data_IF_689242916937
#
_entry.id   IF_689242916937
#
_cell.length_a   1.000
_cell.length_b   1.000
_cell.length_c   1.000
_cell.angle_alpha   90.00
_cell.angle_beta   90.00
_cell.angle_gamma   90.00
#
_symmetry.space_group_name_H-M   'P 1'
#
loop_
_entity.id
_entity.type
_entity.pdbx_description
1 polymer ?
#
# COMPACT_ATOMS: atom_id res chain seq x y z
N UNK A 1 29.17 -62.03 -31.37
CA UNK A 1 29.11 -62.00 -32.77
C UNK A 1 27.68 -61.44 -33.62
N UNK A 2 26.59 -61.43 -32.73
CA UNK A 2 24.89 -61.56 -32.80
C UNK A 2 24.19 -59.84 -32.32
N UNK A 3 25.37 -58.76 -32.42
CA UNK A 3 25.20 -57.89 -31.99
C UNK A 3 25.70 -56.63 -32.72
N UNK A 4 26.43 -56.93 -34.06
CA UNK A 4 26.96 -55.80 -35.16
C UNK A 4 26.35 -55.78 -36.56
N UNK A 5 25.24 -56.78 -36.59
CA UNK A 5 24.54 -57.02 -38.30
C UNK A 5 23.27 -56.44 -37.61
N UNK A 6 22.78 -56.25 -36.91
CA UNK A 6 21.49 -55.36 -36.56
C UNK A 6 21.40 -54.16 -36.69
N UNK A 7 22.93 -53.47 -36.20
CA UNK A 7 23.03 -52.24 -36.54
C UNK A 7 23.42 -51.63 -38.10
N UNK A 8 24.13 -52.75 -38.98
CA UNK A 8 24.25 -51.65 -40.00
C UNK A 8 23.11 -52.36 -41.09
N UNK A 9 21.53 -52.49 -40.63
CA UNK A 9 20.64 -52.50 -41.71
C UNK A 9 19.37 -51.31 -41.00
N UNK A 10 19.46 -51.16 -39.99
CA UNK A 10 19.14 -49.41 -39.62
C UNK A 10 19.81 -48.81 -39.90
N UNK A 11 20.95 -48.19 -40.10
CA UNK A 11 21.93 -47.39 -40.58
C UNK A 11 21.69 -46.97 -42.09
N UNK A 12 21.51 -48.34 -42.75
CA UNK A 12 21.31 -47.89 -44.15
C UNK A 12 19.88 -47.41 -44.21
N UNK A 13 19.12 -47.45 -43.42
CA UNK A 13 17.28 -47.18 -43.86
C UNK A 13 17.14 -45.57 -43.53
N UNK A 14 18.06 -45.66 -42.11
CA UNK A 14 18.21 -44.03 -41.79
C UNK A 14 18.68 -42.97 -42.96
N UNK A 15 19.76 -43.31 -43.07
CA UNK A 15 20.53 -42.41 -44.47
C UNK A 15 19.50 -42.01 -45.83
N UNK A 16 18.87 -43.67 -45.96
CA UNK A 16 17.63 -43.21 -47.19
C UNK A 16 16.79 -42.17 -46.80
N UNK A 17 16.29 -41.93 -45.74
CA UNK A 17 15.63 -41.46 -45.44
C UNK A 17 15.79 -39.71 -44.71
N UNK A 18 16.95 -39.58 -45.15
CA UNK A 18 17.86 -38.14 -45.04
C UNK A 18 17.61 -37.61 -46.38
N UNK A 19 17.77 -38.41 -47.82
CA UNK A 19 17.87 -37.39 -48.93
C UNK A 19 16.71 -36.87 -49.60
N UNK A 20 15.70 -37.22 -48.89
CA UNK A 20 14.11 -36.87 -48.97
C UNK A 20 13.88 -35.48 -48.55
N UNK A 21 14.79 -34.87 -47.48
CA UNK A 21 14.28 -33.95 -46.77
C UNK A 21 14.63 -32.93 -47.67
N UNK A 22 13.90 -31.46 -47.15
CA UNK A 22 14.11 -29.59 -47.85
C UNK A 22 15.72 -29.52 -47.32
N UNK A 23 16.23 -28.65 -48.56
CA UNK A 23 17.78 -28.48 -48.36
C UNK A 23 18.34 -28.31 -46.72
N UNK A 24 17.05 -27.23 -45.79
CA UNK A 24 17.13 -26.35 -44.80
C UNK A 24 17.30 -27.14 -43.69
N UNK A 25 17.36 -28.66 -43.70
CA UNK A 25 17.10 -29.55 -42.67
C UNK A 25 18.07 -30.50 -42.65
N UNK A 26 18.99 -30.36 -43.50
CA UNK A 26 20.38 -30.92 -43.85
C UNK A 26 21.53 -30.99 -42.69
N UNK A 27 21.87 -29.35 -42.76
CA UNK A 27 22.44 -28.73 -41.62
C UNK A 27 22.98 -28.88 -40.44
N UNK A 28 21.69 -29.31 -39.89
CA UNK A 28 21.64 -29.69 -38.36
C UNK A 28 22.41 -30.95 -38.09
N UNK A 29 22.03 -32.10 -38.99
CA UNK A 29 21.96 -33.66 -38.76
C UNK A 29 23.58 -34.15 -38.91
N UNK A 30 24.36 -33.74 -39.09
CA UNK A 30 26.13 -34.20 -39.49
C UNK A 30 27.24 -33.82 -38.30
N UNK A 31 26.64 -33.17 -37.17
CA UNK A 31 27.62 -32.68 -35.86
C UNK A 31 27.19 -33.54 -34.56
N UNK A 32 26.56 -34.99 -34.60
CA UNK A 32 26.24 -35.16 -33.67
C UNK A 32 26.61 -36.95 -33.23
N UNK A 33 27.55 -37.34 -34.44
CA UNK A 33 28.16 -38.61 -34.16
C UNK A 33 29.45 -38.66 -35.28
N UNK A 34 30.37 -38.18 -34.51
CA UNK A 34 31.55 -38.32 -34.64
C UNK A 34 32.49 -37.32 -33.91
N UNK A 35 32.80 -37.35 -32.67
CA UNK A 35 34.09 -37.21 -32.34
C UNK A 35 34.20 -37.65 -30.03
N UNK A 36 34.70 -39.21 -30.34
CA UNK A 36 34.84 -39.52 -29.12
C UNK A 36 36.30 -39.21 -28.96
N UNK A 37 37.38 -38.87 -27.76
CA UNK A 37 38.78 -38.87 -27.09
C UNK A 37 39.86 -38.23 -28.07
N UNK A 38 40.33 -37.21 -27.81
CA UNK A 38 41.31 -36.68 -28.05
C UNK A 38 41.09 -34.96 -28.31
N UNK A 39 41.16 -33.85 -27.01
CA UNK A 39 41.11 -32.53 -27.45
C UNK A 39 40.88 -31.89 -25.87
N UNK A 40 41.53 -32.93 -25.09
CA UNK A 40 40.83 -32.13 -23.06
C UNK A 40 41.84 -31.41 -22.78
N UNK A 41 42.89 -30.68 -23.54
CA UNK A 41 43.96 -29.84 -22.67
C UNK A 41 44.22 -28.60 -23.52
N UNK A 42 43.43 -28.47 -24.36
CA UNK A 42 43.79 -26.99 -25.27
C UNK A 42 42.70 -25.76 -25.19
N UNK A 43 41.67 -26.45 -25.28
CA UNK A 43 40.18 -25.32 -25.15
C UNK A 43 39.59 -25.48 -24.26
N UNK A 44 40.78 -25.14 -22.95
CA UNK A 44 40.56 -24.43 -21.34
C UNK A 44 40.84 -23.54 -21.02
N UNK A 45 41.86 -22.99 -21.83
CA UNK A 45 42.62 -21.75 -21.69
C UNK A 45 41.78 -20.24 -23.10
N UNK A 46 40.91 -20.84 -23.89
CA UNK A 46 40.37 -19.75 -25.17
C UNK A 46 38.91 -19.26 -24.91
N UNK A 47 38.21 -19.69 -23.62
CA UNK A 47 36.63 -19.43 -23.96
C UNK A 47 36.08 -18.91 -22.04
N UNK A 48 36.69 -18.00 -21.89
CA UNK A 48 36.46 -17.41 -20.85
C UNK A 48 35.89 -16.56 -20.96
N UNK A 49 35.16 -15.81 -22.28
CA UNK A 49 34.40 -14.99 -22.50
C UNK A 49 32.78 -15.46 -23.02
N UNK A 50 31.82 -15.30 -22.25
CA UNK A 50 30.35 -15.34 -22.64
C UNK A 50 30.01 -16.90 -22.92
N UNK A 51 28.66 -17.50 -22.59
CA UNK A 51 27.11 -16.57 -21.74
C UNK A 51 26.29 -17.57 -21.20
N UNK A 52 25.91 -17.32 -20.12
CA UNK A 52 24.63 -17.44 -19.54
C UNK A 52 23.73 -18.95 -18.74
N UNK A 53 23.57 -18.85 -17.61
CA UNK A 53 22.94 -19.57 -17.14
C UNK A 53 22.67 -21.06 -16.89
N UNK A 54 23.01 -21.69 -15.92
CA UNK A 54 22.11 -22.45 -14.80
C UNK A 54 22.99 -23.12 -13.51
N UNK A 55 22.23 -22.82 -12.52
CA UNK A 55 22.77 -24.06 -11.12
C UNK A 55 23.92 -23.69 -10.76
N UNK A 56 23.86 -23.40 -8.77
CA UNK A 56 24.97 -23.95 -8.06
C UNK A 56 26.01 -23.45 -7.75
N UNK A 57 26.54 -22.66 -7.10
CA UNK A 57 28.00 -21.64 -6.48
C UNK A 57 28.15 -22.44 -5.69
N UNK A 58 29.51 -23.13 -5.25
CA UNK A 58 29.75 -24.12 -4.44
C UNK A 58 30.22 -22.45 -3.18
N UNK A 59 30.08 -22.87 -1.55
CA UNK A 59 30.26 -21.47 -0.53
C UNK A 59 31.84 -21.25 -0.65
N UNK A 60 31.75 -19.91 -1.52
CA UNK A 60 33.38 -19.11 -1.08
C UNK A 60 32.78 -18.53 0.09
N UNK A 61 34.11 -18.45 0.91
CA UNK A 61 34.27 -17.89 2.35
C UNK A 61 33.50 -16.55 2.29
N UNK A 62 33.07 -16.65 3.57
CA UNK A 62 32.15 -15.49 4.10
C UNK A 62 32.45 -14.16 3.34
N UNK A 63 32.29 -13.81 2.64
CA UNK A 63 31.98 -12.16 1.99
C UNK A 63 30.76 -11.39 2.75
N UNK A 64 31.11 -11.05 3.86
CA UNK A 64 30.26 -10.19 4.61
C UNK A 64 29.66 -9.27 3.44
N UNK A 65 28.34 -9.10 3.04
CA UNK A 65 27.82 -8.53 2.64
C UNK A 65 27.68 -7.08 2.82
N UNK A 66 28.29 -5.71 2.23
CA UNK A 66 28.63 -4.75 2.60
C UNK A 66 26.93 -4.11 2.52
N UNK A 67 26.54 -3.86 3.52
CA UNK A 67 25.24 -3.18 4.16
C UNK A 67 24.74 -2.39 2.89
N UNK A 68 23.97 -2.25 1.90
CA UNK A 68 23.21 -1.50 1.15
C UNK A 68 22.59 -0.29 2.16
N UNK A 69 23.14 0.82 1.65
CA UNK A 69 22.21 1.87 2.89
C UNK A 69 20.98 2.04 2.41
N UNK A 70 20.03 1.99 3.19
CA UNK A 70 18.27 2.36 2.85
C UNK A 70 18.06 2.96 1.94
N UNK A 71 17.04 2.88 0.93
CA UNK A 71 16.81 3.66 0.02
C UNK A 71 16.03 4.68 0.60
N UNK A 72 16.18 5.92 -0.04
CA UNK A 72 15.25 7.56 0.64
C UNK A 72 14.13 6.78 0.38
N UNK A 73 12.97 7.40 1.59
CA UNK A 73 11.35 7.77 1.27
C UNK A 73 11.21 8.39 0.52
N UNK A 74 10.15 8.12 -0.44
CA UNK A 74 9.65 8.74 -1.48
C UNK A 74 8.44 9.79 -0.54
N UNK A 75 8.17 10.81 -0.89
CA UNK A 75 7.48 11.97 0.00
C UNK A 75 6.11 11.32 -1.23
N UNK A 76 5.05 11.18 0.07
CA UNK A 76 3.76 11.06 0.01
C UNK A 76 2.59 11.35 0.83
N UNK A 77 1.42 11.70 0.66
CA UNK A 77 0.05 12.06 1.38
C UNK A 77 -1.13 10.55 1.22
N UNK A 78 -2.01 10.72 2.79
CA UNK A 78 -3.19 9.38 2.46
C UNK A 78 -4.25 10.51 3.25
N UNK A 79 -5.54 10.27 2.78
CA UNK A 79 -6.50 10.79 3.18
C UNK A 79 -7.27 9.67 4.16
N UNK A 80 -7.78 9.39 5.32
CA UNK A 80 -8.57 8.97 5.76
C UNK A 80 -9.88 9.65 5.93
N UNK A 81 -10.38 9.22 4.97
CA UNK A 81 -11.71 10.48 4.17
C UNK A 81 -12.85 9.66 5.16
N UNK A 82 -13.83 9.78 6.05
CA UNK A 82 -14.79 10.07 6.93
C UNK A 82 -15.73 10.64 5.92
N UNK A 83 -16.93 9.45 5.99
CA UNK A 83 -18.22 9.49 5.62
C UNK A 83 -19.21 10.47 6.40
N UNK A 84 -20.51 10.98 5.87
CA UNK A 84 -21.30 11.62 6.84
C UNK A 84 -21.77 10.87 8.34
N UNK A 85 -21.95 9.38 7.96
CA UNK A 85 -21.64 8.48 9.06
C UNK A 85 -20.41 7.85 9.62
N UNK A 86 -19.82 8.39 9.53
CA UNK A 86 -18.56 8.31 10.40
C UNK A 86 -17.57 6.84 10.13
N UNK A 87 -18.10 6.39 8.64
CA UNK A 87 -17.23 5.45 7.99
C UNK A 87 -16.11 5.68 7.41
N UNK A 88 -15.09 5.19 7.30
CA UNK A 88 -13.56 5.00 6.43
C UNK A 88 -14.13 5.05 5.08
N UNK A 89 -13.40 5.56 4.27
CA UNK A 89 -12.76 4.91 2.77
C UNK A 89 -11.40 4.22 2.66
N UNK A 90 -11.97 3.00 2.18
CA UNK A 90 -10.79 1.90 2.10
C UNK A 90 -10.69 1.96 0.20
N UNK A 91 -9.81 1.53 -0.25
CA UNK A 91 -9.81 1.58 -1.88
C UNK A 91 -9.00 0.33 -2.14
N UNK A 92 -9.36 -0.72 -2.99
CA UNK A 92 -8.88 -1.80 -3.51
C UNK A 92 -8.42 -1.45 -5.16
N UNK A 93 -7.56 -2.07 -5.62
CA UNK A 93 -6.85 -2.09 -6.87
C UNK A 93 -7.23 -3.96 -7.77
N UNK A 94 -8.37 -3.40 -8.19
CA UNK A 94 -8.92 -5.05 -8.29
C UNK A 94 -8.05 -5.52 -9.82
N UNK A 95 -6.78 -6.32 -9.44
CA UNK A 95 -6.30 -6.74 -10.78
C UNK A 95 -6.84 -7.90 -11.04
N UNK A 96 -6.58 -8.13 -12.72
CA UNK A 96 -7.38 -9.11 -13.31
C UNK A 96 -6.43 -10.33 -13.35
N UNK A 97 -4.89 -10.16 -12.67
CA UNK A 97 -4.20 -11.29 -12.74
C UNK A 97 -4.59 -12.34 -11.10
N UNK A 98 -4.72 -13.51 -11.22
CA UNK A 98 -5.21 -14.20 -10.32
C UNK A 98 -4.38 -14.70 -8.98
N UNK A 99 -3.53 -14.23 -8.41
CA UNK A 99 -2.27 -14.71 -7.61
C UNK A 99 -2.28 -13.69 -6.07
N UNK A 100 -2.86 -12.84 -6.17
CA UNK A 100 -3.11 -12.10 -4.82
C UNK A 100 -4.57 -11.30 -4.98
N UNK A 101 -4.66 -11.37 -3.56
CA UNK A 101 -5.77 -10.34 -3.45
C UNK A 101 -5.05 -9.13 -3.26
N UNK A 102 -5.38 -7.50 -3.83
CA UNK A 102 -4.97 -6.75 -3.76
C UNK A 102 -5.18 -6.03 -1.89
N UNK A 103 -4.09 -5.22 -1.70
CA UNK A 103 -4.55 -4.80 0.02
C UNK A 103 -5.51 -3.43 -0.47
N UNK A 104 -6.55 -3.52 0.86
CA UNK A 104 -6.94 -2.07 1.08
C UNK A 104 -6.35 -0.96 1.62
N UNK A 105 -6.19 0.90 0.88
CA UNK A 105 -5.34 1.15 1.01
C UNK A 105 -6.77 2.28 1.53
N UNK A 106 -6.22 3.52 2.20
CA UNK A 106 -6.69 5.04 2.21
C UNK A 106 -5.95 5.28 0.89
N UNK A 107 -7.02 6.15 -0.06
CA UNK A 107 -6.77 6.87 -1.06
C UNK A 107 -5.40 7.46 -1.05
N UNK A 108 -4.32 7.58 -1.72
CA UNK A 108 -3.33 8.50 -1.28
C UNK A 108 -2.32 8.19 -2.35
N UNK A 109 -1.24 9.04 -2.50
CA UNK A 109 0.08 8.36 -3.49
C UNK A 109 1.50 9.78 -3.17
N UNK A 110 2.10 9.45 -4.44
CA UNK A 110 3.41 10.25 -4.09
C UNK A 110 2.85 12.05 -4.24
N UNK A 111 3.89 12.14 -4.26
CA UNK A 111 3.78 13.90 -4.19
C UNK A 111 4.70 14.30 -6.00
N UNK A 112 3.71 14.94 -6.13
CA UNK A 112 3.88 15.49 -8.24
C UNK A 112 4.08 16.58 -8.25
N UNK A 113 5.41 16.52 -8.73
CA UNK A 113 5.93 18.23 -9.20
C UNK A 113 5.21 18.72 -9.93
N UNK A 114 4.79 18.14 -10.78
CA UNK A 114 4.09 18.73 -12.09
C UNK A 114 2.37 19.00 -11.51
N UNK A 115 2.25 18.75 -10.58
CA UNK A 115 0.48 18.91 -9.83
C UNK A 115 0.66 19.69 -8.15
N UNK A 116 1.52 19.09 -7.69
CA UNK A 116 1.79 19.59 -5.86
C UNK A 116 2.72 20.52 -5.93
N UNK A 117 3.92 20.47 -6.40
CA UNK A 117 4.92 21.67 -6.20
C UNK A 117 6.21 20.83 -5.81
N UNK A 118 7.20 21.47 -5.27
CA UNK A 118 8.62 20.51 -4.93
C UNK A 118 8.78 20.03 -4.07
N UNK A 119 9.27 18.99 -3.13
CA UNK A 119 8.82 18.79 -1.90
C UNK A 119 10.65 19.14 -1.45
N UNK A 120 10.84 18.93 -0.02
CA UNK A 120 12.13 19.70 0.63
C UNK A 120 12.71 17.91 -0.05
N UNK A 121 14.05 18.54 0.17
CA UNK A 121 15.44 17.54 -0.45
C UNK A 121 15.54 16.44 0.67
N UNK A 122 15.89 14.95 0.25
CA UNK A 122 15.90 14.42 1.37
C UNK A 122 16.98 14.38 2.82
N UNK A 123 17.89 15.60 2.61
CA UNK A 123 18.69 16.42 4.03
C UNK A 123 18.08 17.00 4.47
N UNK A 124 17.08 17.38 4.26
CA UNK A 124 16.13 18.69 5.29
C UNK A 124 14.98 17.84 6.01
N UNK A 125 14.98 17.93 6.98
CA UNK A 125 13.90 17.53 8.00
C UNK A 125 12.47 18.01 7.49
N UNK A 126 12.34 19.40 7.22
CA UNK A 126 10.99 19.65 6.54
C UNK A 126 10.42 18.45 5.78
N UNK A 127 11.26 17.80 4.88
CA UNK A 127 10.76 16.62 4.24
C UNK A 127 9.44 15.81 4.75
N UNK A 128 10.16 15.44 5.85
CA UNK A 128 9.46 14.97 7.51
C UNK A 128 7.90 15.59 7.50
N UNK A 129 7.91 17.01 6.72
CA UNK A 129 6.66 17.89 8.44
C UNK A 129 5.35 18.20 6.68
N UNK A 130 4.36 18.59 7.35
CA UNK A 130 3.27 18.81 7.08
C UNK A 130 3.49 20.41 6.33
N UNK A 131 2.46 19.69 4.93
CA UNK A 131 3.15 21.41 4.18
C UNK A 131 2.15 21.35 3.18
N UNK A 132 1.72 22.70 2.73
CA UNK A 132 0.40 23.40 1.20
C UNK A 132 0.95 21.82 -0.06
N UNK A 133 1.96 21.77 -0.16
CA UNK A 133 2.77 20.12 -1.28
C UNK A 133 1.79 18.91 -1.21
N UNK A 134 2.28 18.61 0.66
CA UNK A 134 1.99 17.45 0.89
C UNK A 134 0.23 17.68 1.01
N UNK A 135 -0.51 18.47 1.51
CA UNK A 135 -2.08 18.76 1.40
C UNK A 135 -2.92 18.62 -0.42
N UNK A 136 -2.36 19.16 -1.17
CA UNK A 136 -2.43 19.04 -2.47
C UNK A 136 -2.36 17.97 -2.82
N UNK A 137 -1.13 17.54 -2.85
CA UNK A 137 -0.90 15.58 -2.90
C UNK A 137 -2.20 14.84 -2.62
N UNK A 138 -2.84 15.67 -1.40
CA UNK A 138 -3.68 14.09 -0.86
C UNK A 138 -4.68 14.21 -1.55
N UNK A 139 -5.46 15.62 -1.58
CA UNK A 139 -6.29 15.90 -2.18
C UNK A 139 -6.79 15.65 -3.65
N UNK A 140 -5.90 15.63 -4.45
CA UNK A 140 -5.49 15.06 -5.72
C UNK A 140 -5.04 13.31 -5.96
N UNK A 141 -4.46 13.28 -5.12
CA UNK A 141 -4.54 11.33 -5.50
C UNK A 141 -6.11 11.19 -4.87
N UNK A 142 -6.55 11.40 -3.83
CA UNK A 142 -8.16 11.30 -4.07
C UNK A 142 -8.81 11.31 -4.72
N UNK A 143 -8.72 12.58 -5.51
CA UNK A 143 -9.77 12.98 -7.02
C UNK A 143 -8.97 11.63 -7.78
N UNK A 144 -7.76 11.13 -8.02
CA UNK A 144 -7.25 10.29 -9.00
C UNK A 144 -7.97 9.32 -8.60
N UNK A 145 -7.65 9.17 -7.59
CA UNK A 145 -8.10 6.99 -7.05
C UNK A 145 -9.62 6.78 -6.85
N UNK A 146 -10.46 7.62 -6.31
CA UNK A 146 -11.97 7.97 -5.87
C UNK A 146 -12.97 8.49 -6.72
N UNK A 147 -12.28 9.81 -7.33
CA UNK A 147 -13.26 10.24 -7.88
C UNK A 147 -13.66 11.29 -7.00
N UNK A 148 -13.61 11.00 -5.87
CA UNK A 148 -14.37 12.10 -4.73
C UNK A 148 -13.73 13.90 -5.01
N UNK A 149 -14.14 14.74 -5.04
CA UNK A 149 -13.55 15.86 -5.27
C UNK A 149 -13.61 16.66 -3.62
N UNK A 150 -12.46 16.99 -3.24
CA UNK A 150 -12.33 17.35 -1.79
C UNK A 150 -11.77 19.06 -2.25
N UNK A 151 -12.86 20.13 -2.84
CA UNK A 151 -12.52 21.45 -3.67
C UNK A 151 -13.87 22.45 -2.78
N UNK A 152 -13.31 23.39 -2.48
CA UNK A 152 -14.22 24.49 -2.17
C UNK A 152 -14.63 25.53 -2.81
N UNK A 153 -15.82 26.59 -3.02
CA UNK A 153 -15.83 27.55 -4.30
C UNK A 153 -14.83 28.50 -3.60
N UNK A 154 -14.58 30.00 -4.67
CA UNK A 154 -13.60 30.49 -3.78
C UNK A 154 -14.04 31.66 -3.26
N UNK A 155 -16.05 31.52 -3.07
CA UNK A 155 -16.48 32.73 -2.35
C UNK A 155 -17.47 32.17 -1.20
N UNK A 156 -17.79 31.17 -0.92
CA UNK A 156 -18.77 30.59 0.21
C UNK A 156 -18.22 29.23 0.84
N UNK A 157 -17.65 28.80 0.61
CA UNK A 157 -16.41 27.83 1.39
C UNK A 157 -17.24 26.41 1.84
N UNK A 158 -18.52 25.98 0.59
CA UNK A 158 -19.26 24.90 0.69
C UNK A 158 -18.33 23.97 -0.65
N UNK A 159 -18.30 22.73 -0.78
CA UNK A 159 -17.30 21.71 -1.54
C UNK A 159 -18.57 21.76 -2.40
N UNK A 160 -17.85 22.00 -3.80
CA UNK A 160 -18.13 22.28 -5.26
C UNK A 160 -18.63 20.97 -5.52
N UNK A 161 -20.03 20.93 -6.35
CA UNK A 161 -20.38 20.06 -7.33
C UNK A 161 -20.02 19.87 -8.41
N UNK A 162 -19.44 19.25 -9.48
CA UNK A 162 -19.24 18.95 -10.67
C UNK A 162 -19.63 17.99 -11.30
N UNK A 163 -20.54 18.21 -12.35
CA UNK A 163 -21.23 17.14 -13.36
C UNK A 163 -20.48 16.09 -13.50
N UNK A 164 -20.77 14.96 -13.15
CA UNK A 164 -19.87 13.65 -13.45
C UNK A 164 -19.57 13.37 -14.80
N UNK A 165 -19.81 13.62 -15.60
CA UNK A 165 -19.00 13.70 -17.47
C UNK A 165 -17.94 14.67 -17.27
N UNK A 166 -17.92 15.90 -16.17
CA UNK A 166 -17.02 16.93 -16.69
C UNK A 166 -16.16 16.26 -15.30
N UNK A 167 -16.03 15.23 -14.35
CA UNK A 167 -15.64 15.26 -13.48
C UNK A 167 -14.69 13.83 -14.02
N UNK A 168 -15.04 13.25 -14.30
CA UNK A 168 -14.46 12.12 -15.27
C UNK A 168 -13.17 12.34 -16.23
N UNK A 169 -13.70 13.51 -16.85
CA UNK A 169 -13.23 13.69 -17.87
C UNK A 169 -11.72 14.32 -17.38
N UNK A 170 -12.45 15.22 -16.08
CA UNK A 170 -10.81 16.34 -15.61
C UNK A 170 -9.98 15.11 -14.98
N UNK A 171 -10.60 13.92 -14.59
CA UNK A 171 -9.86 13.23 -13.56
C UNK A 171 -8.95 12.23 -14.51
N UNK A 172 -9.35 12.14 -15.70
CA UNK A 172 -8.61 11.59 -16.69
C UNK A 172 -7.47 12.43 -17.39
N UNK A 173 -7.77 13.61 -17.68
CA UNK A 173 -6.99 15.07 -17.95
C UNK A 173 -5.75 14.87 -16.63
N UNK A 174 -5.81 15.45 -15.65
CA UNK A 174 -5.26 15.48 -14.53
C UNK A 174 -4.17 14.06 -14.01
N UNK A 175 -4.74 13.00 -14.14
CA UNK A 175 -3.86 11.93 -14.38
C UNK A 175 -3.16 11.03 -15.24
N UNK A 176 -3.16 12.06 -16.36
CA UNK A 176 -2.40 11.57 -17.60
C UNK A 176 -1.63 12.91 -17.64
N UNK A 177 -1.69 13.84 -16.37
CA UNK A 177 -0.45 15.00 -16.50
C UNK A 177 -1.14 15.86 -17.97
N UNK A 178 -1.69 15.63 -18.10
CA UNK A 178 -1.77 16.95 -19.34
C UNK A 178 -2.60 17.96 -18.85
N UNK A 179 -3.28 18.49 -17.41
CA UNK A 179 -3.42 19.47 -17.28
C UNK A 179 -3.13 19.41 -15.28
N UNK A 180 -2.75 20.70 -14.88
CA UNK A 180 -2.00 20.70 -13.53
C UNK A 180 -3.43 20.61 -12.70
N UNK A 181 -3.63 20.06 -11.62
CA UNK A 181 -4.92 19.41 -10.98
C UNK A 181 -5.34 20.89 -10.48
N UNK A 182 -4.72 21.90 -10.03
CA UNK A 182 -4.90 23.10 -9.63
C UNK A 182 -6.03 24.16 -10.49
N UNK A 183 -4.81 24.16 -11.72
CA UNK A 183 -5.29 24.54 -12.96
C UNK A 183 -6.66 23.87 -13.03
N UNK A 184 -6.78 22.89 -13.39
CA UNK A 184 -8.43 22.71 -13.82
C UNK A 184 -9.38 22.52 -12.83
N UNK A 185 -9.31 22.82 -11.55
CA UNK A 185 -10.09 23.60 -10.13
C UNK A 185 -10.61 24.50 -10.67
N UNK A 186 -9.42 25.36 -10.98
CA UNK A 186 -9.89 27.05 -11.41
C UNK A 186 -10.94 26.82 -12.84
N UNK A 187 -10.60 26.23 -13.43
CA UNK A 187 -11.82 26.18 -14.72
C UNK A 187 -13.07 25.91 -13.99
N UNK A 188 -13.16 25.05 -12.57
CA UNK A 188 -14.77 24.61 -12.16
C UNK A 188 -14.78 25.77 -11.25
N UNK A 189 -13.95 27.04 -11.26
CA UNK A 189 -14.32 27.56 -9.94
C UNK A 189 -13.87 27.45 -8.44
N UNK A 190 -13.04 26.29 -8.11
CA UNK A 190 -12.82 25.86 -7.06
C UNK A 190 -11.78 26.17 -7.01
N UNK A 191 -11.25 25.42 -5.77
CA UNK A 191 -9.66 25.82 -4.77
C UNK A 191 -9.80 24.11 -4.00
N UNK A 192 -9.16 23.54 -3.81
CA UNK A 192 -8.33 22.39 -3.32
C UNK A 192 -8.67 22.77 -1.77
N UNK A 193 -9.58 22.02 -1.10
CA UNK A 193 -9.99 21.90 0.34
C UNK A 193 -8.82 21.69 1.38
N UNK A 194 -7.48 22.57 1.05
CA UNK A 194 -6.55 22.40 2.03
C UNK A 194 -6.17 22.25 2.94
N UNK A 195 -7.30 22.96 3.74
CA UNK A 195 -7.64 23.65 5.33
C UNK A 195 -8.47 22.79 5.96
N UNK A 196 -9.19 21.97 5.25
CA UNK A 196 -10.30 20.75 5.57
C UNK A 196 -9.22 19.90 5.82
N UNK A 197 -8.25 19.59 5.40
CA UNK A 197 -7.31 18.30 6.39
C UNK A 197 -6.73 18.36 7.36
N UNK A 198 -7.05 18.09 8.33
CA UNK A 198 -6.88 17.83 9.47
C UNK A 198 -5.29 16.51 9.79
N UNK A 199 -4.13 16.96 9.59
CA UNK A 199 -3.20 16.25 9.96
C UNK A 199 -3.12 14.70 10.81
N UNK A 200 -3.29 14.05 11.04
CA UNK A 200 -2.95 12.41 11.94
C UNK A 200 -1.89 12.29 11.65
N UNK A 201 -1.24 12.19 11.56
CA UNK A 201 0.56 11.70 11.66
C UNK A 201 1.28 11.44 10.27
N UNK A 202 2.54 11.10 10.37
CA UNK A 202 3.71 11.05 9.82
C UNK A 202 4.19 9.46 9.99
N UNK A 203 4.07 8.62 8.67
CA UNK A 203 4.21 7.38 9.07
C UNK A 203 5.55 7.06 7.56
N UNK A 204 6.92 6.78 8.10
CA UNK A 204 8.25 6.57 7.06
C UNK A 204 8.05 4.78 7.37
N UNK A 205 8.24 4.38 5.79
CA UNK A 205 8.42 3.00 6.21
C UNK A 205 9.92 2.42 6.37
N UNK A 206 9.71 1.26 6.95
CA UNK A 206 10.79 1.39 7.66
C UNK A 206 12.30 0.46 6.57
N UNK A 207 13.54 0.51 6.81
CA UNK A 207 14.72 0.26 6.17
C UNK A 207 15.05 -0.67 5.64
N UNK A 208 13.96 -2.29 6.26
CA UNK A 208 13.86 -3.23 5.57
C UNK A 208 13.30 -3.58 4.29
N UNK A 209 11.93 -2.33 4.00
CA UNK A 209 11.30 -2.51 2.75
C UNK A 209 12.42 -2.06 1.56
N UNK A 210 12.50 -2.39 0.18
CA UNK A 210 13.01 -1.79 -0.86
C UNK A 210 12.07 -0.31 -1.62
N UNK A 211 11.45 -0.42 -1.23
CA UNK A 211 10.10 1.00 -1.80
C UNK A 211 10.10 1.26 -0.54
N UNK A 212 10.16 2.46 -0.36
CA UNK A 212 9.71 3.31 0.85
C UNK A 212 9.52 4.72 0.59
N UNK A 213 8.65 5.19 1.52
CA UNK A 213 7.62 6.47 1.54
C UNK A 213 7.91 7.35 2.87
N UNK A 214 7.74 8.38 2.72
CA UNK A 214 7.20 9.15 4.47
C UNK A 214 6.17 9.89 3.61
N UNK A 215 5.22 9.48 4.44
CA UNK A 215 3.96 9.83 4.09
C UNK A 215 3.14 10.51 5.30
N UNK A 216 2.58 11.56 4.86
CA UNK A 216 1.32 12.67 5.94
C UNK A 216 -0.17 11.97 5.22
N UNK A 217 -0.54 11.37 7.09
CA UNK A 217 -1.73 10.80 6.74
C UNK A 217 -2.69 12.13 7.17
N UNK A 218 -3.74 12.30 6.91
CA UNK A 218 -4.45 13.24 6.96
C UNK A 218 -6.09 13.11 7.41
N UNK A 219 -6.75 13.22 7.90
CA UNK A 219 -8.43 13.04 8.60
C UNK A 219 -9.05 13.99 7.00
N UNK A 220 -10.30 13.92 6.83
CA UNK A 220 -11.02 14.48 5.99
C UNK A 220 -12.33 14.15 6.44
N UNK A 221 -13.20 15.27 7.13
CA UNK A 221 -14.18 14.82 7.26
C UNK A 221 -15.65 15.59 6.11
N UNK A 222 -16.11 14.48 5.67
CA UNK A 222 -17.50 15.04 4.85
C UNK A 222 -18.46 15.78 5.66
N UNK A 223 -19.52 16.58 5.56
CA UNK A 223 -20.44 17.03 6.16
C UNK A 223 -21.52 15.94 6.41
N UNK A 224 -21.85 16.36 7.66
CA UNK A 224 -22.94 15.80 8.72
C UNK A 224 -24.14 16.28 7.89
N UNK A 225 -25.21 15.30 6.90
CA UNK A 225 -26.14 15.74 6.28
C UNK A 225 -27.24 16.06 7.09
N UNK A 226 -27.76 16.43 7.01
CA UNK A 226 -29.95 16.18 7.77
C UNK A 226 -30.31 15.81 6.58
N UNK A 227 -30.24 14.42 6.26
CA UNK A 227 -31.11 13.32 5.94
C UNK A 227 -30.25 13.45 4.17
N UNK A 228 -30.03 12.16 3.59
CA UNK A 228 -29.35 12.54 2.67
C UNK A 228 -29.96 12.85 1.20
N UNK A 229 -29.32 13.56 0.05
CA UNK A 229 -29.74 12.86 -1.36
C UNK A 229 -28.18 12.74 -1.66
N UNK A 230 -27.74 11.37 -1.45
CA UNK A 230 -27.02 10.89 -2.60
C UNK A 230 -27.96 11.09 -3.78
N UNK A 231 -27.29 11.84 -4.73
CA UNK A 231 -27.95 12.21 -5.82
C UNK A 231 -27.32 10.95 -6.59
N UNK A 232 -28.59 10.00 -7.17
CA UNK A 232 -27.87 8.87 -8.16
C UNK A 232 -27.36 8.04 -8.36
N UNK A 233 -27.52 7.34 -6.96
CA UNK A 233 -27.14 5.72 -6.81
C UNK A 233 -28.10 4.60 -6.69
N UNK A 234 -29.77 4.81 -6.80
CA UNK A 234 -30.61 4.56 -6.39
C UNK A 234 -31.27 4.08 -8.32
N UNK A 235 -30.54 2.74 -8.86
CA UNK A 235 -31.69 2.02 -9.61
C UNK A 235 -30.88 0.43 -9.71
N UNK A 236 -31.04 0.11 -8.16
CA UNK A 236 -30.67 -1.45 -8.35
C UNK A 236 -32.05 -1.98 -7.52
N UNK A 237 -33.03 -2.91 -7.96
CA UNK A 237 -33.96 -3.52 -7.92
C UNK A 237 -33.43 -4.32 -7.43
N UNK A 238 -34.09 -5.33 -6.49
CA UNK A 238 -34.10 -6.53 -5.71
C UNK A 238 -33.24 -7.16 -5.18
N UNK A 239 -33.70 -7.56 -3.90
CA UNK A 239 -33.27 -8.86 -3.23
C UNK A 239 -32.36 -8.74 -1.90
N UNK A 240 -33.05 -9.27 -0.71
CA UNK A 240 -32.81 -9.48 0.38
C UNK A 240 -31.52 -10.12 0.71
N UNK A 241 -30.65 -9.39 1.28
CA UNK A 241 -29.57 -9.04 2.68
C UNK A 241 -28.79 -10.52 2.69
N UNK A 242 -27.06 -10.18 2.84
CA UNK A 242 -26.08 -10.55 3.56
C UNK A 242 -25.22 -9.52 3.86
N UNK A 243 -24.31 -9.52 4.67
CA UNK A 243 -23.16 -8.99 5.47
C UNK A 243 -22.23 -8.16 4.84
N UNK A 244 -22.70 -7.93 3.34
CA UNK A 244 -21.92 -7.03 2.42
C UNK A 244 -22.77 -5.71 1.78
N UNK A 245 -23.92 -5.90 2.36
CA UNK A 245 -24.53 -4.86 1.00
C UNK A 245 -24.64 -3.20 1.71
N UNK A 246 -23.87 -2.55 2.11
CA UNK A 246 -22.83 -1.12 2.04
C UNK A 246 -22.44 -1.07 0.22
N UNK A 247 -23.10 -0.34 0.07
CA UNK A 247 -22.81 -0.29 -1.97
C UNK A 247 -21.75 -0.11 -2.17
N UNK A 248 -21.01 -1.19 -2.83
CA UNK A 248 -19.65 -1.16 -3.78
C UNK A 248 -19.36 -0.29 -4.54
N UNK A 249 -18.96 0.50 -4.80
CA UNK A 249 -18.96 1.32 -6.34
C UNK A 249 -17.67 0.82 -6.78
N UNK A 250 -17.85 0.51 -7.75
CA UNK A 250 -16.82 0.18 -8.76
C UNK A 250 -16.10 1.52 -9.43
N UNK A 251 -14.94 2.01 -9.03
CA UNK A 251 -13.84 3.29 -9.79
C UNK A 251 -13.22 2.90 -10.67
N UNK A 252 -13.32 2.91 -12.54
CA UNK A 252 -12.82 2.79 -13.45
C UNK A 252 -10.91 3.88 -12.85
N UNK A 253 -10.42 3.36 -13.21
CA UNK A 253 -8.70 4.18 -12.95
C UNK A 253 -7.84 4.28 -14.35
N UNK A 254 -8.28 5.29 -14.95
CA UNK A 254 -7.45 5.41 -16.38
C UNK A 254 -6.41 4.73 -15.79
N UNK A 255 -5.67 4.18 -16.56
CA UNK A 255 -3.92 3.65 -17.00
C UNK A 255 -3.72 4.57 -18.11
N UNK A 256 -2.50 5.33 -17.61
CA UNK A 256 -1.54 6.42 -18.52
C UNK A 256 -1.55 5.72 -20.11
N UNK A 257 -1.68 3.59 -20.21
CA UNK A 257 -1.63 3.52 -21.90
C UNK A 257 -2.94 3.95 -22.11
N UNK A 258 -4.25 4.13 -21.73
CA UNK A 258 -5.88 4.12 -21.74
C UNK A 258 -6.49 3.24 -21.68
N UNK A 259 -6.34 2.34 -21.17
CA UNK A 259 -6.37 1.15 -19.98
C UNK A 259 -7.21 1.51 -19.09
N UNK A 260 -8.05 0.31 -18.55
CA UNK A 260 -8.72 0.32 -17.08
C UNK A 260 -8.63 -0.25 -16.35
N UNK A 261 -8.05 0.16 -15.04
CA UNK A 261 -7.89 -0.87 -14.21
C UNK A 261 -9.18 -0.30 -12.99
N UNK A 262 -9.78 -1.66 -12.49
CA UNK A 262 -11.32 -1.12 -11.83
C UNK A 262 -10.82 -1.02 -10.32
N UNK A 263 -11.31 -0.19 -9.48
CA UNK A 263 -11.02 0.23 -8.29
C UNK A 263 -12.38 -0.23 -7.39
N UNK A 264 -11.98 -1.02 -6.11
CA UNK A 264 -13.27 -0.82 -5.24
C UNK A 264 -13.43 -0.11 -4.29
N UNK A 265 -14.00 1.32 -4.32
CA UNK A 265 -14.21 1.78 -3.25
C UNK A 265 -15.50 1.79 -2.05
N UNK A 266 -14.69 1.56 -1.04
CA UNK A 266 -16.36 1.15 0.11
C UNK A 266 -15.69 2.37 1.19
N UNK A 267 -17.08 2.88 1.95
CA UNK A 267 -17.15 3.28 3.11
C UNK A 267 -17.51 2.04 4.11
N UNK A 268 -17.14 2.32 5.23
CA UNK A 268 -17.64 1.14 6.45
C UNK A 268 -17.10 1.49 7.57
N UNK A 269 -17.52 1.13 8.60
CA UNK A 269 -16.90 1.87 9.68
C UNK A 269 -15.44 0.99 10.36
N UNK A 270 -14.48 1.44 10.97
CA UNK A 270 -13.41 1.51 10.73
C UNK A 270 -13.16 -0.29 11.84
N UNK A 271 -13.83 -0.22 12.63
CA UNK A 271 -14.20 -1.62 13.20
C UNK A 271 -13.98 -2.71 11.92
N UNK A 272 -15.57 -2.35 11.25
CA UNK A 272 -15.48 -3.16 10.25
C UNK A 272 -14.26 -3.52 9.11
N UNK A 273 -13.41 -2.81 9.15
CA UNK A 273 -12.49 -2.88 8.32
C UNK A 273 -10.91 -3.88 9.08
N UNK A 274 -11.06 -3.59 10.41
CA UNK A 274 -10.54 -4.16 11.25
C UNK A 274 -10.81 -5.77 11.73
N UNK A 275 -12.02 -5.92 11.88
CA UNK A 275 -12.84 -7.33 11.57
C UNK A 275 -12.39 -8.16 10.30
N UNK A 276 -12.88 -7.21 8.87
CA UNK A 276 -12.52 -8.06 7.64
C UNK A 276 -10.95 -8.35 7.55
N UNK A 277 -10.15 -7.88 7.91
CA UNK A 277 -8.76 -8.26 8.05
C UNK A 277 -8.33 -9.23 9.05
N UNK A 278 -8.46 -8.96 10.64
CA UNK A 278 -8.21 -10.12 11.26
C UNK A 278 -9.15 -11.70 10.81
N UNK A 279 -10.33 -11.96 10.10
CA UNK A 279 -11.08 -12.66 9.36
C UNK A 279 -10.22 -13.18 8.39
N UNK A 280 -9.22 -12.58 7.90
CA UNK A 280 -8.39 -12.80 6.88
C UNK A 280 -8.81 -12.44 5.58
N UNK A 281 -10.49 -11.86 5.66
CA UNK A 281 -11.08 -11.47 4.14
C UNK A 281 -10.47 -10.13 3.47
N UNK A 282 -9.72 -9.84 3.97
CA UNK A 282 -8.93 -8.55 3.17
C UNK A 282 -7.60 -8.84 3.52
N UNK A 283 -6.52 -7.48 3.17
CA UNK A 283 -5.41 -7.36 3.37
C UNK A 283 -4.96 -5.84 3.79
N UNK A 284 -4.84 -5.34 4.98
CA UNK A 284 -4.31 -4.41 5.67
C UNK A 284 -2.93 -4.21 6.23
N UNK A 285 -2.15 -3.27 5.64
CA UNK A 285 -0.76 -2.88 5.90
C UNK A 285 -1.01 -2.53 7.33
N UNK A 286 0.29 -2.52 8.02
CA UNK A 286 0.10 -1.72 9.66
C UNK A 286 -0.23 -0.36 9.77
N UNK A 287 0.21 0.11 8.75
CA UNK A 287 -0.33 2.33 8.77
C UNK A 287 -2.05 2.26 8.49
N UNK A 288 -2.41 1.22 7.76
CA UNK A 288 -4.04 1.48 7.33
C UNK A 288 -4.89 0.41 8.85
N UNK A 289 -4.01 -0.65 9.32
CA UNK A 289 -5.05 -1.49 10.17
C UNK A 289 -4.72 -0.44 11.75
N UNK A 290 -2.96 0.23 11.72
CA UNK A 290 -3.28 1.07 13.32
C UNK A 290 -3.84 2.14 13.15
N UNK A 291 -3.77 3.22 12.04
CA UNK A 291 -4.97 4.04 12.49
C UNK A 291 -6.47 3.58 12.22
N UNK A 292 -7.01 2.94 11.39
CA UNK A 292 -8.18 2.19 11.42
C UNK A 292 -8.46 2.08 12.82
N UNK A 293 -7.56 1.55 13.87
CA UNK A 293 -7.61 0.73 14.95
C UNK A 293 -7.78 2.23 16.25
N UNK A 294 -7.02 3.32 15.69
CA UNK A 294 -7.53 4.34 16.43
C UNK A 294 -8.38 5.30 16.37
N UNK A 295 -9.09 5.36 14.73
CA UNK A 295 -10.09 6.16 14.77
C UNK A 295 -11.27 4.97 15.05
N UNK A 296 -11.40 3.75 15.24
CA UNK A 296 -12.57 3.04 16.02
C UNK A 296 -12.66 2.88 17.44
N UNK A 297 -11.61 3.52 18.04
CA UNK A 297 -11.78 3.99 19.42
C UNK A 297 -12.48 5.27 20.07
N UNK A 298 -13.16 5.70 18.39
CA UNK A 298 -13.93 7.31 19.15
C UNK A 298 -15.11 7.22 18.11
N UNK A 299 -15.05 6.12 17.12
CA UNK A 299 -16.23 6.25 16.21
C UNK A 299 -17.47 5.00 16.20
N UNK A 300 -16.21 4.21 17.26
CA UNK A 300 -17.40 2.80 17.32
C UNK A 300 -17.34 2.22 18.52
N UNK A 301 -18.67 1.90 18.88
CA UNK A 301 -19.08 1.93 20.66
C UNK A 301 -18.40 0.20 20.42
N UNK A 302 -16.75 0.07 20.88
CA UNK A 302 -16.28 -0.98 21.53
C UNK A 302 -16.65 -1.40 23.06
N UNK A 303 -17.06 -2.99 23.54
CA UNK A 303 -16.68 -3.43 24.70
C UNK A 303 -15.46 -3.53 25.25
N UNK A 304 -14.38 -3.73 24.29
CA UNK A 304 -13.05 -3.23 24.43
C UNK A 304 -11.68 -2.92 23.32
N UNK A 305 -10.84 -2.64 22.98
CA UNK A 305 -9.62 -1.75 22.27
C UNK A 305 -10.11 -2.89 20.90
N UNK A 306 -10.04 -3.76 21.14
CA UNK A 306 -9.93 -4.88 20.05
C UNK A 306 -10.99 -5.58 19.78
N UNK A 307 -12.05 -5.27 19.96
CA UNK A 307 -13.53 -5.78 19.88
C UNK A 307 -13.87 -5.55 19.11
N UNK A 308 -13.78 -5.73 17.48
CA UNK A 308 -14.29 -5.38 16.38
C UNK A 308 -15.45 -5.80 15.88
N UNK A 309 -16.06 -7.09 16.40
CA UNK A 309 -16.95 -7.71 15.88
C UNK A 309 -18.47 -7.46 16.83
N UNK A 310 -18.17 -6.26 18.00
CA UNK A 310 -19.22 -5.57 18.20
C UNK A 310 -19.93 -4.63 17.93
N UNK A 311 -20.74 -4.69 16.90
CA UNK A 311 -21.36 -3.38 16.18
C UNK A 311 -22.82 -3.39 16.46
N UNK A 312 -23.61 -2.17 16.74
CA UNK A 312 -24.74 -2.23 17.10
C UNK A 312 -25.09 -1.43 15.74
N UNK A 313 -26.31 -2.52 14.95
CA UNK A 313 -26.89 -1.71 13.64
C UNK A 313 -27.81 -0.71 14.20
N UNK A 314 -27.99 0.21 15.18
CA UNK A 314 -28.88 1.20 15.95
C UNK A 314 -28.17 2.54 15.04
N UNK A 315 -29.16 3.04 14.31
CA UNK A 315 -29.10 5.06 13.99
C UNK A 315 -28.62 5.43 15.13
N UNK A 316 -27.31 6.34 14.62
CA UNK A 316 -26.74 6.85 15.58
C UNK A 316 -27.33 8.29 15.19
N UNK A 317 -27.62 9.00 16.57
CA UNK A 317 -27.81 10.51 15.70
C UNK A 317 -26.98 11.25 15.21
N UNK A 318 -27.04 12.61 14.68
CA UNK A 318 -26.17 13.24 13.76
C UNK A 318 -25.66 13.76 14.96
N UNK A 319 -26.07 14.82 16.18
CA UNK A 319 -25.26 15.00 17.15
C UNK A 319 -24.50 14.15 17.72
N UNK A 320 -24.59 12.91 18.06
CA UNK A 320 -23.86 11.83 18.20
C UNK A 320 -22.43 11.48 17.29
N UNK A 321 -22.70 11.37 15.78
CA UNK A 321 -22.21 11.87 15.00
C UNK A 321 -21.05 12.77 15.31
N UNK A 322 -21.76 14.11 15.26
CA UNK A 322 -20.37 14.87 15.48
C UNK A 322 -19.46 15.22 16.79
N UNK A 323 -20.53 14.69 17.93
CA UNK A 323 -19.27 14.55 19.00
C UNK A 323 -18.30 13.18 18.89
N UNK A 324 -18.88 12.01 18.45
CA UNK A 324 -17.75 11.13 17.91
C UNK A 324 -16.41 12.43 17.35
N UNK A 325 -16.82 12.82 16.10
CA UNK A 325 -16.22 13.74 15.04
C UNK A 325 -14.95 14.40 16.04
N UNK A 326 -15.90 15.04 16.68
CA UNK A 326 -15.06 16.22 17.71
C UNK A 326 -14.17 15.70 19.21
N UNK A 327 -14.28 13.95 19.62
CA UNK A 327 -13.49 13.53 20.63
C UNK A 327 -12.20 13.03 19.58
N UNK A 328 -12.27 12.71 18.61
CA UNK A 328 -11.27 12.43 17.44
C UNK A 328 -10.67 13.39 17.23
N UNK A 329 -10.80 14.47 16.43
CA UNK A 329 -10.35 15.86 16.61
C UNK A 329 -9.67 16.12 18.08
N UNK A 330 -10.23 16.25 19.14
CA UNK A 330 -9.19 16.77 20.44
C UNK A 330 -8.31 15.57 20.31
N UNK A 331 -8.51 14.46 20.42
CA UNK A 331 -7.56 13.29 20.23
C UNK A 331 -5.72 13.59 19.84
N UNK A 332 -6.58 13.54 18.15
CA UNK A 332 -5.27 14.03 17.45
C UNK A 332 -4.31 15.15 17.61
N UNK A 333 -4.61 16.21 18.72
CA UNK A 333 -4.17 17.36 19.40
C UNK A 333 -3.41 16.95 20.72
N UNK A 334 -4.03 16.05 21.21
CA UNK A 334 -3.90 15.65 22.54
C UNK A 334 -2.87 15.00 22.31
N UNK A 335 -1.60 15.17 23.55
CA UNK A 335 -0.47 14.24 23.69
C UNK A 335 1.00 15.04 23.61
N UNK A 336 2.49 14.61 24.22
CA UNK A 336 3.22 15.42 23.90
C UNK A 336 4.23 14.15 23.01
N UNK A 337 4.36 14.50 21.96
CA UNK A 337 4.07 15.27 20.97
C UNK A 337 2.32 14.94 20.72
N UNK A 338 1.95 16.28 20.11
CA UNK A 338 0.62 15.43 19.46
C UNK A 338 0.68 14.82 18.61
N UNK A 339 -0.68 13.73 17.90
CA UNK A 339 -0.83 12.61 16.71
C UNK A 339 -0.46 13.90 15.52
N UNK A 340 -0.68 15.05 15.53
CA UNK A 340 -0.71 15.71 14.41
C UNK A 340 0.87 16.02 14.09
N UNK A 341 1.78 16.03 15.15
CA UNK A 341 3.48 16.17 15.54
C UNK A 341 4.17 15.00 15.09
N UNK A 342 3.55 13.46 15.66
CA UNK A 342 4.03 12.39 15.61
C UNK A 342 4.37 12.26 14.28
N UNK A 343 5.48 11.12 14.19
CA UNK A 343 6.32 10.08 13.47
C UNK A 343 6.71 8.88 14.00
N UNK A 344 6.04 7.80 12.41
CA UNK A 344 5.91 6.31 12.96
C UNK A 344 6.68 5.85 11.87
N UNK A 345 8.10 5.27 12.34
CA UNK A 345 8.81 3.93 11.59
C UNK A 345 8.68 2.84 12.39
N UNK A 346 8.11 1.63 11.98
CA UNK A 346 7.72 0.31 12.53
C UNK A 346 8.79 -0.08 12.85
N UNK A 347 9.59 -0.48 13.28
CA UNK A 347 10.72 -1.39 13.55
C UNK A 347 10.05 -2.98 14.50
N UNK A 348 11.21 -3.64 14.32
CA UNK A 348 10.79 -5.18 14.42
C UNK A 348 11.17 -5.94 15.76
N UNK A 349 10.63 -6.01 16.91
CA UNK A 349 11.24 -6.69 17.96
C UNK A 349 10.63 -7.75 18.12
N UNK A 350 11.53 -8.14 19.31
CA UNK A 350 12.87 -7.73 19.34
C UNK A 350 13.88 -7.72 17.99
N UNK A 351 14.98 -6.62 18.40
CA UNK A 351 16.06 -6.79 16.88
C UNK A 351 16.60 -7.97 16.67
N UNK A 352 16.90 -8.11 15.17
CA UNK A 352 17.33 -9.33 14.35
C UNK A 352 18.37 -9.94 15.49
N UNK A 353 17.65 -11.73 15.91
CA UNK A 353 18.40 -12.34 16.47
C UNK A 353 17.78 -12.51 17.96
N UNK A 354 16.81 -11.94 18.33
CA UNK A 354 15.76 -12.07 19.43
C UNK A 354 15.23 -13.14 19.48
N UNK A 355 14.96 -13.96 20.35
CA UNK A 355 13.52 -15.19 20.37
C UNK A 355 12.25 -14.33 19.90
N UNK A 356 11.79 -15.23 18.61
CA UNK A 356 10.81 -15.16 18.25
C UNK A 356 9.58 -15.06 19.31
N UNK A 357 8.46 -14.38 19.58
CA UNK A 357 6.99 -14.90 19.86
C UNK A 357 6.62 -16.56 19.49
N UNK A 358 5.93 -16.77 20.32
CA UNK A 358 5.76 -18.44 20.56
C UNK A 358 4.46 -18.30 19.43
N UNK A 359 3.40 -17.59 19.07
CA UNK A 359 2.85 -17.30 18.02
C UNK A 359 2.61 -17.22 16.97
N UNK A 360 4.49 -17.09 16.80
CA UNK A 360 5.03 -16.55 15.34
C UNK A 360 5.22 -15.44 15.02
N UNK A 361 4.12 -14.24 15.48
CA UNK A 361 3.43 -12.98 15.23
C UNK A 361 5.44 -12.49 15.24
N UNK A 362 5.61 -11.18 14.42
CA UNK A 362 6.49 -10.15 14.43
C UNK A 362 5.99 -9.05 15.65
N UNK A 363 6.60 -8.16 16.49
CA UNK A 363 6.08 -7.64 17.11
C UNK A 363 6.95 -6.08 16.22
N UNK A 364 5.67 -5.61 15.50
CA UNK A 364 6.19 -3.79 15.44
C UNK A 364 5.90 -2.52 16.32
N UNK A 365 7.14 -2.15 16.65
CA UNK A 365 7.14 -1.05 17.76
C UNK A 365 7.18 0.24 17.14
N UNK A 366 5.88 0.93 17.62
CA UNK A 366 5.99 1.95 17.08
C UNK A 366 6.41 3.71 17.28
N UNK A 367 6.91 3.50 18.25
CA UNK A 367 8.30 4.51 18.96
C UNK A 367 8.85 5.78 18.73
N UNK A 368 9.16 4.53 17.01
CA UNK A 368 10.70 5.84 16.98
C UNK A 368 10.35 6.43 15.11
N UNK A 369 11.13 7.57 14.79
CA UNK A 369 10.74 8.09 13.81
C UNK A 369 11.26 7.85 12.70
N UNK A 370 12.39 6.33 12.99
CA UNK A 370 13.07 6.44 11.57
C UNK A 370 14.57 7.09 11.57
N UNK A 371 15.11 6.18 10.97
CA UNK A 371 16.77 7.10 10.91
C UNK A 371 17.00 8.44 10.05
N UNK A 372 16.30 8.53 9.41
CA UNK A 372 15.55 10.34 8.95
C UNK A 372 15.86 11.25 9.63
N UNK A 373 15.09 11.04 10.70
CA UNK A 373 15.19 12.09 11.81
C UNK A 373 15.69 11.82 12.97
N UNK A 374 16.13 10.50 13.44
CA UNK A 374 17.32 10.18 14.39
C UNK A 374 18.44 10.60 14.37
N UNK A 375 19.09 11.11 12.98
CA UNK A 375 20.27 11.86 12.85
C UNK A 375 20.22 13.29 12.61
N UNK A 376 19.41 13.83 12.77
CA UNK A 376 19.00 15.09 12.35
C UNK A 376 19.10 15.83 13.97
N UNK A 377 20.07 15.14 14.55
CA UNK A 377 20.38 15.67 15.82
C UNK A 377 20.34 16.92 16.57
N UNK A 378 20.97 18.10 15.69
CA UNK A 378 21.11 19.16 15.68
C UNK A 378 19.74 20.15 15.33
N UNK A 379 20.09 20.93 16.07
CA UNK A 379 18.35 21.74 15.17
C UNK A 379 17.06 21.83 15.50
N UNK A 380 16.65 20.56 14.82
CA UNK A 380 15.64 20.61 14.73
C UNK A 380 14.69 19.98 15.52
N UNK A 381 13.22 20.08 15.81
CA UNK A 381 12.40 19.61 16.52
C UNK A 381 12.15 17.83 16.60
N UNK A 382 12.50 17.28 17.96
CA UNK A 382 13.08 16.04 17.87
C UNK A 382 11.34 15.48 18.08
N UNK A 383 11.15 14.58 17.07
CA UNK A 383 10.17 13.71 16.46
C UNK A 383 9.98 12.53 17.00
N UNK A 384 9.06 11.80 17.97
CA UNK A 384 9.00 10.61 18.34
C UNK A 384 7.19 10.31 17.42
N UNK A 385 6.98 8.59 17.77
CA UNK A 385 6.39 8.12 17.54
C UNK A 385 5.34 7.49 18.62
N UNK A 386 4.53 6.80 18.54
CA UNK A 386 3.94 5.58 19.66
C UNK A 386 4.68 4.56 20.61
N UNK A 387 4.66 5.44 21.97
CA UNK A 387 5.39 4.51 22.84
C UNK A 387 5.01 3.32 23.47
N UNK A 388 3.13 3.99 23.90
CA UNK A 388 2.26 2.85 24.47
C UNK A 388 1.98 1.09 23.90
N UNK A 389 1.82 1.27 22.30
CA UNK A 389 1.54 0.69 21.62
C UNK A 389 2.38 -0.14 20.98
N UNK A 390 2.44 -1.56 20.29
CA UNK A 390 2.44 -1.68 19.16
C UNK A 390 1.72 -3.02 18.35
N UNK A 391 2.03 -3.52 17.36
CA UNK A 391 1.61 -4.11 16.26
C UNK A 391 1.89 -5.22 16.37
N UNK A 392 1.63 -6.16 16.53
CA UNK A 392 1.80 -7.78 16.12
C UNK A 392 1.10 -7.91 14.70
N UNK A 393 2.25 -9.02 13.67
CA UNK A 393 1.88 -9.33 12.60
C UNK A 393 2.12 -10.63 12.28
N UNK A 394 1.83 -11.22 11.13
CA UNK A 394 1.97 -12.74 10.56
C UNK A 394 2.50 -12.24 9.13
N UNK A 395 3.59 -12.07 8.64
CA UNK A 395 3.99 -11.87 7.70
C UNK A 395 3.77 -13.34 6.71
N UNK A 396 2.94 -13.20 6.02
CA UNK A 396 2.70 -13.90 4.87
C UNK A 396 3.50 -14.04 3.64
N UNK A 397 2.79 -14.54 2.58
CA UNK A 397 4.05 -14.19 0.78
C UNK A 397 2.61 -13.95 0.54
N UNK A 398 1.68 -13.26 0.63
CA UNK A 398 0.13 -12.88 0.32
C UNK A 398 -0.25 -11.35 0.83
N UNK A 399 0.71 -11.52 2.21
CA UNK A 399 0.59 -10.03 2.57
C UNK A 399 0.74 -10.28 4.31
N UNK A 400 0.50 -9.38 4.97
CA UNK A 400 0.19 -9.27 6.80
C UNK A 400 -1.14 -10.21 7.07
N UNK A 401 -1.33 -10.96 8.01
CA UNK A 401 -2.20 -11.61 8.59
C UNK A 401 -2.36 -11.59 10.10
N UNK A 402 -3.45 -11.99 10.71
CA UNK A 402 -3.45 -12.16 12.41
C UNK A 402 -3.08 -10.61 12.88
N UNK A 403 -2.93 -9.46 12.20
CA UNK A 403 -3.22 -8.05 12.66
C UNK A 403 -3.77 -8.19 14.04
N UNK A 404 -2.83 -7.17 15.06
CA UNK A 404 -3.55 -7.44 16.65
C UNK A 404 -2.70 -5.57 17.14
N UNK A 405 -3.69 -4.80 17.14
CA UNK A 405 -2.96 -3.66 18.07
C UNK A 405 -2.74 -3.86 20.00
N UNK A 406 -1.58 -3.87 20.33
CA UNK A 406 -1.09 -4.97 21.65
C UNK A 406 -0.26 -3.20 22.50
N UNK A 407 -1.13 -3.54 23.80
CA UNK A 407 0.38 -2.50 24.98
C UNK A 407 1.67 -2.82 24.71
N UNK A 408 2.70 -2.17 24.53
CA UNK A 408 4.11 -2.33 24.86
C UNK A 408 4.44 -3.44 25.63
N UNK A 409 3.90 -3.70 27.07
CA UNK A 409 4.08 -4.50 28.04
C UNK A 409 3.45 -5.87 27.80
N UNK A 410 2.31 -5.93 27.11
CA UNK A 410 2.10 -7.40 26.73
C UNK A 410 2.78 -7.61 25.26
N UNK A 411 3.17 -6.87 24.45
CA UNK A 411 4.44 -6.92 23.54
C UNK A 411 5.75 -7.45 23.90
N UNK A 412 6.41 -7.25 24.83
CA UNK A 412 7.57 -7.51 24.99
C UNK A 412 7.33 -8.33 26.33
N UNK A 413 6.20 -9.19 26.88
CA UNK A 413 6.20 -10.02 27.81
C UNK A 413 6.60 -9.59 29.41
N UNK A 414 6.32 -8.97 29.43
CA UNK A 414 6.38 -8.47 31.36
C UNK A 414 5.27 -9.11 32.08
N UNK A 415 5.52 -10.31 32.63
CA UNK A 415 4.65 -10.95 33.38
C UNK A 415 3.89 -9.82 34.00
N UNK A 416 2.57 -10.01 33.94
CA UNK A 416 1.48 -9.42 35.14
C UNK A 416 0.83 -10.63 34.90
N UNK A 417 1.04 -11.64 35.85
CA UNK A 417 -0.39 -11.97 37.11
C UNK A 417 0.36 -13.34 37.34
N UNK A 418 1.16 -13.72 37.69
CA UNK A 418 0.48 -15.15 39.24
C UNK A 418 0.79 -14.59 40.38
N UNK A 419 -0.66 -15.14 40.30
CA UNK A 419 -1.76 -14.40 41.36
C UNK A 419 -2.35 -13.12 41.38
#
# INVERSE_FOLDING_TARGET
MFRAVSNSRKLYNDAVRLLHLPAQIRAIATSAILRNQQDDKLLTQALRGQTTSNGFTPMAPDQQKQKKAPAIPRPSSSVLLVSPNNQVLLLQRVKQSTSFASAHVFPGGNVSTFHDGEPPGPEYPERHEDSEIYRLAAIRETFEESGILLARNAGFGRLIEVPQAEREEGRRLVHSNQIPFTQWLAQKGGRADIEGLVPFTRWVTPTNVPKRFTTQMYLYFLPTLNQTPLSDASQAEGGVTDDSSEAEVQIPIPTADGGVEHTNARFLPASVWLRLAQEGRIILFPPQFFLLHQVAQHFDRLPSPTAYGSLTREPVAREELEARRKRLLEFVKSGTPPWTEMCISPSVQPPRGGKRREDGRVVLGLHRPGPELEAMKEGGRRREGVREQCVLVDFKKEGPRRLEVVSRAEAMGTEGSKL
#
